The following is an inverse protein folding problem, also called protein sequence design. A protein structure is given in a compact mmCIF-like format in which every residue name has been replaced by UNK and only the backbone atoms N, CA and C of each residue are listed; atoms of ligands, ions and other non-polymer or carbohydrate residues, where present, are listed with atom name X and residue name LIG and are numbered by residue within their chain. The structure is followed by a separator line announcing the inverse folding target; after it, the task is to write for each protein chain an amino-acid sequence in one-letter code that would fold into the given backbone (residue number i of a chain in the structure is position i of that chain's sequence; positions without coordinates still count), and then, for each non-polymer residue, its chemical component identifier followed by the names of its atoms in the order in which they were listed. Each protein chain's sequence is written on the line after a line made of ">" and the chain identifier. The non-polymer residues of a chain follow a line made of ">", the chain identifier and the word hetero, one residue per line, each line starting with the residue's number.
data_IF_720101019565
#
_entry.id   IF_720101019565
#
_cell.length_a   1.000
_cell.length_b   1.000
_cell.length_c   1.000
_cell.angle_alpha   90.00
_cell.angle_beta   90.00
_cell.angle_gamma   90.00
#
_symmetry.space_group_name_H-M   'P 1'
#
loop_
_entity.id
_entity.type
_entity.pdbx_description
1 polymer ?
#
# COMPACT_ATOMS: atom_id res chain seq x y z
N UNK A 1 -18.72 5.07 36.76
CA UNK A 1 -18.11 5.81 35.83
C UNK A 1 -16.98 4.41 35.75
N UNK A 2 -17.60 4.04 34.31
CA UNK A 2 -16.74 2.61 33.76
C UNK A 2 -15.53 3.14 32.70
N UNK A 3 -14.70 2.83 33.22
CA UNK A 3 -13.02 3.14 32.79
C UNK A 3 -14.03 2.22 31.32
N UNK A 4 -13.32 3.00 30.08
CA UNK A 4 -13.47 2.59 28.98
C UNK A 4 -12.42 1.48 28.42
N UNK A 5 -13.31 0.42 28.34
CA UNK A 5 -12.27 -0.79 27.93
C UNK A 5 -11.32 -1.06 27.45
N UNK A 6 -10.37 -1.58 27.50
CA UNK A 6 -9.01 -1.39 26.61
C UNK A 6 -9.14 -2.37 25.41
N UNK A 7 -8.61 -1.72 24.81
CA UNK A 7 -8.80 -3.01 23.37
C UNK A 7 -7.93 -3.78 23.65
N UNK A 8 -8.42 -5.12 23.53
CA UNK A 8 -7.38 -7.11 23.85
C UNK A 8 -6.39 -6.18 23.10
N UNK A 9 -5.06 -6.88 23.31
CA UNK A 9 -4.12 -6.79 22.44
C UNK A 9 -4.05 -8.26 21.53
N UNK A 10 -3.39 -7.36 20.08
CA UNK A 10 -3.51 -8.48 18.96
C UNK A 10 -1.94 -9.02 18.99
N UNK A 11 -0.96 -8.15 19.21
CA UNK A 11 0.45 -8.48 19.36
C UNK A 11 1.43 -7.74 20.47
N UNK A 12 2.20 -8.78 21.07
CA UNK A 12 2.98 -8.02 22.24
C UNK A 12 4.41 -8.69 21.42
N UNK A 13 5.32 -7.49 21.05
CA UNK A 13 6.72 -7.26 20.34
C UNK A 13 7.60 -6.97 21.55
N UNK A 14 9.10 -7.95 21.41
CA UNK A 14 10.00 -7.11 23.01
C UNK A 14 11.26 -7.40 21.45
N UNK A 15 11.96 -6.37 21.57
CA UNK A 15 13.28 -6.03 20.57
C UNK A 15 13.99 -4.61 20.31
N UNK A 16 14.18 -4.44 19.43
CA UNK A 16 14.84 -3.34 18.79
C UNK A 16 13.77 -2.96 17.83
N UNK A 17 13.56 -1.84 17.84
CA UNK A 17 12.44 -0.46 16.94
C UNK A 17 13.79 0.23 16.17
N UNK A 18 13.49 0.68 15.32
CA UNK A 18 14.42 1.84 14.37
C UNK A 18 13.06 2.60 13.44
N UNK A 19 12.89 3.88 13.63
CA UNK A 19 12.01 4.52 13.27
C UNK A 19 12.70 5.95 12.92
N UNK A 20 11.73 6.81 12.33
CA UNK A 20 12.29 8.16 12.42
C UNK A 20 11.42 9.47 12.65
N UNK A 21 11.90 10.72 13.22
CA UNK A 21 11.08 11.61 13.98
C UNK A 21 11.10 12.71 13.48
N UNK A 22 10.23 14.20 13.65
CA UNK A 22 10.80 15.40 12.84
C UNK A 22 12.29 15.71 13.65
N UNK A 23 12.45 15.69 14.61
CA UNK A 23 13.83 15.85 15.07
C UNK A 23 14.59 14.94 15.01
N UNK A 24 14.99 13.59 14.26
CA UNK A 24 16.03 12.61 14.60
C UNK A 24 15.64 11.98 13.19
N UNK A 25 16.78 11.69 12.52
CA UNK A 25 16.35 11.24 11.10
C UNK A 25 16.08 9.65 11.48
N UNK A 26 16.98 8.73 12.69
CA UNK A 26 16.90 7.97 13.13
C UNK A 26 17.54 7.50 14.51
N UNK A 27 16.31 7.02 15.19
CA UNK A 27 16.04 6.40 16.31
C UNK A 27 15.73 5.00 16.65
N UNK A 28 17.27 4.88 17.49
CA UNK A 28 17.21 2.99 17.50
C UNK A 28 16.89 2.87 19.54
N UNK A 29 15.41 2.20 19.13
CA UNK A 29 14.91 1.89 20.58
C UNK A 29 15.19 0.33 20.86
N UNK A 30 16.42 0.36 21.50
CA UNK A 30 16.72 -0.98 22.11
C UNK A 30 16.28 -1.69 23.41
N UNK A 31 15.43 -2.74 22.90
CA UNK A 31 15.02 -3.63 24.58
C UNK A 31 13.83 -3.00 24.73
N UNK A 32 13.05 -2.18 23.55
CA UNK A 32 11.67 -2.11 24.49
C UNK A 32 10.83 -2.89 24.07
N UNK A 33 9.08 -3.14 24.25
CA UNK A 33 8.29 -3.21 24.48
C UNK A 33 7.59 -2.53 23.04
N UNK A 34 6.45 -3.18 22.84
CA UNK A 34 5.62 -2.27 21.54
C UNK A 34 4.23 -3.75 22.00
N UNK A 35 3.03 -2.51 22.02
CA UNK A 35 1.91 -3.58 22.25
C UNK A 35 0.85 -3.18 20.69
N UNK A 36 0.74 -3.51 20.64
CA UNK A 36 -0.29 -3.62 19.42
C UNK A 36 -1.85 -4.28 19.75
N UNK A 37 -2.87 -3.28 19.26
CA UNK A 37 -4.06 -3.78 19.81
C UNK A 37 -5.56 -4.44 18.51
N UNK A 38 -6.27 -5.00 18.54
CA UNK A 38 -6.77 -5.82 17.87
C UNK A 38 -7.26 -5.07 16.94
N UNK A 39 -7.22 -3.71 16.97
CA UNK A 39 -8.27 -2.74 16.02
C UNK A 39 -7.12 -2.14 15.10
N UNK A 40 -5.77 -3.19 15.85
CA UNK A 40 -4.19 -2.66 14.48
C UNK A 40 -3.36 -1.66 15.25
N UNK A 41 -4.05 -0.73 16.28
CA UNK A 41 -3.06 0.75 16.50
C UNK A 41 -2.04 0.44 17.81
N UNK A 42 -1.08 0.96 17.60
CA UNK A 42 -0.07 0.88 18.17
C UNK A 42 -0.52 1.00 19.91
N UNK A 43 -0.55 0.60 20.69
CA UNK A 43 -1.19 1.41 22.22
C UNK A 43 -0.17 1.64 23.21
N UNK A 44 1.22 1.15 23.25
CA UNK A 44 2.72 1.49 23.87
C UNK A 44 3.16 1.11 23.30
N UNK A 45 4.81 2.01 23.09
CA UNK A 45 6.07 1.42 22.94
C UNK A 45 6.96 2.08 24.41
N UNK A 46 7.45 1.51 24.78
CA UNK A 46 8.08 1.64 26.44
C UNK A 46 9.09 0.97 26.47
N UNK A 47 10.06 1.19 27.55
CA UNK A 47 11.36 0.39 27.52
C UNK A 47 10.82 -1.21 28.36
N UNK A 48 11.24 -2.40 28.12
CA UNK A 48 11.34 -3.50 28.60
C UNK A 48 11.46 -3.57 30.25
N UNK A 49 12.09 -2.81 30.81
CA UNK A 49 12.19 -2.50 32.01
C UNK A 49 10.21 -2.34 33.04
N UNK A 50 9.85 -1.43 31.93
CA UNK A 50 8.59 -1.32 32.42
C UNK A 50 7.36 -2.39 32.10
N UNK A 51 7.84 -3.90 31.65
CA UNK A 51 7.07 -4.72 31.60
C UNK A 51 6.09 -5.16 32.70
N UNK A 52 7.07 -5.42 34.25
CA UNK A 52 5.33 -5.80 34.75
C UNK A 52 4.50 -5.05 35.63
N UNK A 53 4.82 -3.34 35.12
CA UNK A 53 4.02 -2.22 34.44
C UNK A 53 3.10 -2.23 33.53
N UNK A 54 3.15 -2.76 32.91
CA UNK A 54 2.61 -2.69 31.26
C UNK A 54 1.82 -3.93 31.39
N UNK A 55 2.22 -5.14 32.41
CA UNK A 55 1.60 -6.33 32.27
C UNK A 55 0.26 -6.17 32.74
N UNK A 56 0.21 -5.18 33.95
CA UNK A 56 -0.93 -4.98 34.96
C UNK A 56 -1.79 -4.57 34.10
N UNK A 57 -1.25 -3.07 33.71
CA UNK A 57 -2.24 -2.51 33.24
C UNK A 57 -2.60 -2.92 31.76
N UNK A 58 -2.46 -3.55 31.26
CA UNK A 58 -2.49 -4.27 29.67
C UNK A 58 -3.04 -5.79 29.93
N UNK A 59 -3.09 -6.23 31.23
CA UNK A 59 -3.70 -7.75 31.24
C UNK A 59 -2.81 -8.74 30.32
N UNK A 60 -1.40 -9.00 29.95
CA UNK A 60 -0.94 -10.20 29.41
C UNK A 60 0.18 -10.94 30.17
N UNK A 61 0.50 -12.09 29.74
CA UNK A 61 1.52 -12.72 30.53
C UNK A 61 2.97 -12.26 30.01
N UNK A 62 4.07 -13.04 30.23
CA UNK A 62 5.54 -12.87 29.42
C UNK A 62 5.54 -13.91 28.85
N UNK A 63 4.66 -14.85 28.50
CA UNK A 63 4.27 -15.56 27.64
C UNK A 63 3.91 -15.31 26.16
N UNK A 64 3.11 -14.30 26.19
CA UNK A 64 2.49 -13.32 25.21
C UNK A 64 3.82 -12.43 24.24
N UNK A 65 4.48 -12.32 25.09
CA UNK A 65 5.18 -11.21 24.26
C UNK A 65 6.10 -12.25 22.90
N UNK A 66 6.05 -12.06 22.08
CA UNK A 66 7.09 -12.35 21.20
C UNK A 66 8.83 -11.76 20.71
N UNK A 67 9.32 -12.22 21.67
CA UNK A 67 10.79 -12.16 21.50
C UNK A 67 11.41 -11.72 20.29
N UNK A 68 11.95 -10.71 19.47
CA UNK A 68 12.43 -10.78 18.22
C UNK A 68 14.49 -11.05 19.08
N UNK A 69 14.78 -11.96 17.61
CA UNK A 69 16.62 -12.39 17.83
C UNK A 69 17.06 -11.02 18.17
N UNK A 70 18.73 -11.72 18.78
CA UNK A 70 19.61 -10.30 18.76
C UNK A 70 20.09 -9.63 17.49
N UNK A 71 19.29 -9.82 16.25
CA UNK A 71 20.48 -9.65 14.89
C UNK A 71 19.07 -9.13 14.15
N UNK A 72 17.56 -9.51 14.87
CA UNK A 72 16.22 -8.73 14.35
C UNK A 72 15.57 -7.58 14.94
N UNK A 73 15.01 -6.43 13.88
CA UNK A 73 14.61 -5.29 14.39
C UNK A 73 13.67 -5.26 13.44
N UNK A 74 12.84 -4.34 14.02
CA UNK A 74 11.27 -3.93 13.64
C UNK A 74 11.74 -2.40 12.83
N UNK A 75 11.42 -2.14 11.59
CA UNK A 75 10.89 -0.75 11.52
C UNK A 75 9.81 -0.45 10.69
N UNK A 76 9.33 1.07 10.43
CA UNK A 76 8.28 1.12 10.28
C UNK A 76 7.81 0.85 8.63
N UNK A 77 6.93 0.34 7.69
CA UNK A 77 6.68 -0.10 6.39
C UNK A 77 7.13 1.33 5.84
N UNK A 78 7.70 0.44 4.52
CA UNK A 78 8.00 1.63 3.64
C UNK A 78 6.49 1.99 2.45
N UNK A 79 6.65 3.56 2.19
CA UNK A 79 5.47 4.41 1.64
C UNK A 79 6.53 4.47 0.25
N UNK A 80 5.77 4.22 -1.26
CA UNK A 80 5.56 3.99 -1.96
C UNK A 80 4.86 5.61 -2.39
N UNK A 81 5.35 6.70 -2.38
CA UNK A 81 4.71 7.95 -2.99
C UNK A 81 4.40 7.55 -4.81
N UNK A 82 4.46 6.69 -5.32
CA UNK A 82 4.39 6.99 -6.89
C UNK A 82 4.84 5.38 -7.72
N UNK A 83 3.90 4.73 -7.55
CA UNK A 83 4.32 3.52 -8.76
C UNK A 83 3.26 3.21 -9.56
N UNK A 84 3.51 3.28 -10.99
CA UNK A 84 2.64 2.87 -12.29
C UNK A 84 2.48 1.27 -12.13
N UNK A 85 1.81 0.92 -11.53
CA UNK A 85 1.59 -0.70 -11.29
C UNK A 85 1.23 -1.51 -12.74
N UNK A 86 0.41 -0.60 -13.85
CA UNK A 86 0.26 -1.96 -15.37
C UNK A 86 2.04 -1.81 -15.78
N UNK A 87 2.91 -0.58 -15.61
CA UNK A 87 4.03 -1.12 -16.31
C UNK A 87 4.90 -1.93 -15.65
N UNK A 88 4.78 -2.69 -14.38
CA UNK A 88 5.10 -3.79 -13.69
C UNK A 88 5.44 -5.19 -14.80
N UNK A 89 4.25 -5.31 -15.62
CA UNK A 89 4.84 -6.52 -17.19
C UNK A 89 6.35 -6.21 -17.89
N UNK A 90 6.90 -5.42 -17.83
CA UNK A 90 8.43 -4.81 -18.53
C UNK A 90 9.05 -4.57 -17.75
N UNK A 91 8.78 -4.13 -16.09
CA UNK A 91 9.69 -3.29 -15.19
C UNK A 91 11.25 -4.09 -15.36
N UNK A 92 12.36 -3.43 -15.48
CA UNK A 92 13.78 -3.27 -15.15
C UNK A 92 14.06 -3.94 -17.12
N UNK A 93 13.48 -3.97 -18.19
CA UNK A 93 13.48 -4.13 -19.57
C UNK A 93 13.52 -2.89 -19.65
N UNK A 94 13.99 -2.46 -21.25
CA UNK A 94 13.35 -1.45 -21.78
C UNK A 94 13.50 0.00 -21.47
N UNK A 95 14.82 0.62 -20.94
CA UNK A 95 15.41 1.60 -20.52
C UNK A 95 16.53 2.50 -21.53
N UNK A 96 16.25 1.67 -22.60
CA UNK A 96 17.54 2.50 -23.78
C UNK A 96 16.90 3.70 -24.86
N UNK A 97 16.03 4.19 -24.25
CA UNK A 97 15.32 5.11 -25.11
C UNK A 97 14.46 6.26 -24.20
N UNK A 98 14.97 7.89 -24.55
CA UNK A 98 14.44 8.83 -24.74
C UNK A 98 12.63 8.88 -23.76
N UNK A 99 12.62 9.64 -23.10
CA UNK A 99 10.99 9.40 -22.54
C UNK A 99 9.67 9.47 -23.56
N UNK A 100 9.67 10.18 -24.30
CA UNK A 100 8.77 9.89 -25.20
C UNK A 100 8.50 8.86 -26.19
N UNK A 101 10.25 8.32 -26.84
CA UNK A 101 9.89 7.62 -27.36
C UNK A 101 9.69 5.92 -26.56
N UNK A 102 10.18 5.98 -25.73
CA UNK A 102 9.84 4.95 -24.26
C UNK A 102 8.08 4.51 -24.23
N UNK A 103 7.58 6.12 -24.24
CA UNK A 103 6.06 5.83 -24.24
C UNK A 103 5.43 5.45 -25.07
N UNK A 104 5.64 5.80 -26.11
CA UNK A 104 5.23 4.91 -27.02
C UNK A 104 5.72 3.75 -27.98
N UNK A 105 6.93 3.76 -27.66
CA UNK A 105 7.39 2.09 -27.97
C UNK A 105 6.68 1.24 -26.93
N UNK A 106 6.62 1.33 -25.89
CA UNK A 106 6.45 0.50 -24.70
C UNK A 106 4.91 1.05 -23.97
N UNK A 107 5.13 1.73 -23.24
CA UNK A 107 4.04 2.20 -21.96
C UNK A 107 3.02 1.88 -22.43
N UNK A 108 2.78 2.80 -23.70
CA UNK A 108 1.29 2.82 -24.04
C UNK A 108 0.29 1.23 -24.86
N UNK A 109 1.46 1.36 -25.77
CA UNK A 109 0.99 -0.48 -26.24
C UNK A 109 0.97 -1.52 -25.14
N UNK A 110 1.37 -1.38 -23.58
CA UNK A 110 1.31 -2.16 -23.15
C UNK A 110 -0.11 -1.71 -22.30
N UNK A 111 -0.09 -0.65 -21.67
CA UNK A 111 -1.27 -0.41 -20.91
C UNK A 111 -2.44 -0.22 -21.52
N UNK A 112 -2.49 -0.55 -23.04
CA UNK A 112 -3.85 -1.10 -23.64
C UNK A 112 -3.97 -2.39 -23.56
N UNK A 113 -3.31 -2.88 -23.08
CA UNK A 113 -3.51 -4.78 -23.36
C UNK A 113 -4.56 -4.71 -21.76
N UNK A 114 -4.41 -3.59 -21.02
CA UNK A 114 -5.37 -3.89 -19.53
C UNK A 114 -6.89 -3.67 -19.69
N UNK A 115 -7.66 -3.81 -21.01
CA UNK A 115 -8.56 -3.66 -21.44
C UNK A 115 -9.19 -5.41 -21.09
N UNK A 116 -8.23 -6.02 -21.13
CA UNK A 116 -8.20 -7.36 -21.03
C UNK A 116 -7.89 -7.91 -19.69
N UNK A 117 -9.11 -8.19 -18.45
CA UNK A 117 -9.36 -8.44 -17.29
C UNK A 117 -8.15 -9.50 -16.75
N UNK A 118 -7.94 -10.31 -17.96
CA UNK A 118 -7.24 -11.21 -17.37
C UNK A 118 -5.49 -11.08 -17.11
N UNK A 119 -5.39 -10.30 -18.13
CA UNK A 119 -3.92 -9.29 -18.09
C UNK A 119 -3.77 -8.78 -16.70
N UNK A 120 -4.52 -7.90 -17.07
CA UNK A 120 -5.21 -6.88 -15.56
C UNK A 120 -4.61 -7.51 -14.16
N UNK A 121 -5.45 -8.37 -14.18
CA UNK A 121 -5.30 -9.60 -12.46
C UNK A 121 -4.01 -10.19 -12.75
N UNK A 122 -3.30 -10.90 -13.28
CA UNK A 122 -2.35 -11.23 -13.48
C UNK A 122 -0.63 -10.51 -13.09
N UNK A 123 -0.63 -9.18 -13.87
CA UNK A 123 0.44 -8.25 -13.33
C UNK A 123 -0.07 -7.30 -12.10
N UNK A 124 -0.95 -7.00 -11.95
CA UNK A 124 -1.24 -6.39 -10.97
C UNK A 124 -1.30 -7.66 -9.62
N UNK A 125 -1.63 -8.50 -9.26
CA UNK A 125 -1.55 -9.59 -8.09
C UNK A 125 0.19 -9.22 -7.89
N UNK A 126 0.78 -9.76 -9.16
CA UNK A 126 2.29 -10.03 -9.03
C UNK A 126 3.50 -8.69 -8.54
N UNK A 127 2.88 -7.22 -8.78
CA UNK A 127 3.10 -6.33 -8.26
C UNK A 127 2.86 -6.00 -7.05
N UNK A 128 1.66 -5.99 -6.50
CA UNK A 128 1.12 -5.79 -5.23
C UNK A 128 1.89 -6.75 -4.18
N UNK A 129 1.78 -7.89 -4.75
CA UNK A 129 2.68 -9.10 -3.41
C UNK A 129 4.48 -9.10 -3.88
N UNK A 130 4.64 -7.79 -5.18
CA UNK A 130 5.97 -8.16 -5.05
C UNK A 130 6.62 -6.95 -3.69
N UNK A 131 5.67 -5.47 -4.47
CA UNK A 131 5.85 -4.35 -2.78
C UNK A 131 5.69 -5.01 -1.70
N UNK A 132 4.69 -5.50 -1.47
CA UNK A 132 4.57 -6.04 0.18
C UNK A 132 5.67 -6.65 0.00
N UNK A 133 6.17 -7.77 -0.47
CA UNK A 133 7.50 -8.81 0.02
C UNK A 133 8.53 -8.19 0.43
N UNK A 134 9.26 -6.78 -0.16
CA UNK A 134 9.84 -5.85 -0.12
C UNK A 134 9.65 -4.88 0.89
N UNK A 135 8.64 -4.76 1.47
CA UNK A 135 8.50 -4.21 2.64
C UNK A 135 7.28 -2.45 2.49
N UNK A 136 7.12 -2.51 1.19
CA UNK A 136 6.08 -1.56 0.71
C UNK A 136 5.01 -1.59 1.25
N UNK A 137 4.03 -1.19 2.39
CA UNK A 137 2.63 -1.05 3.22
C UNK A 137 2.04 -0.28 2.70
N UNK A 138 2.79 0.88 2.29
CA UNK A 138 1.80 1.98 1.47
C UNK A 138 2.32 2.01 0.04
N UNK A 139 0.98 2.14 -0.71
CA UNK A 139 1.67 2.54 -2.67
C UNK A 139 0.90 3.49 -2.90
N UNK A 140 0.92 4.44 -3.66
CA UNK A 140 0.19 5.07 -4.66
C UNK A 140 0.34 4.94 -5.93
N UNK A 141 -0.53 4.44 -6.43
CA UNK A 141 -0.77 3.50 -7.66
C UNK A 141 -1.37 4.43 -9.03
N UNK A 142 -0.20 4.63 -9.80
CA UNK A 142 -1.55 4.61 -11.22
C UNK A 142 -1.57 3.53 -11.69
N UNK A 143 -3.07 3.30 -12.26
CA UNK A 143 -3.74 1.96 -12.85
C UNK A 143 -3.17 2.82 -14.78
N UNK A 144 -4.54 2.32 -15.32
CA UNK A 144 -4.63 2.54 -16.63
C UNK A 144 -5.90 3.27 -16.81
N UNK A 145 -6.26 3.97 -18.17
CA UNK A 145 -7.52 4.12 -18.33
C UNK A 145 -8.64 3.46 -17.90
N UNK A 146 -8.61 2.23 -17.81
CA UNK A 146 -9.37 0.96 -18.32
C UNK A 146 -10.46 1.08 -16.85
N UNK A 147 -11.35 1.63 -16.38
CA UNK A 147 -11.90 1.67 -15.05
C UNK A 147 -11.89 0.23 -14.52
N UNK A 148 -12.81 -0.80 -15.24
CA UNK A 148 -12.60 -2.06 -14.82
C UNK A 148 -11.30 -2.07 -14.53
N UNK A 149 -10.20 -2.27 -14.45
CA UNK A 149 -8.96 -3.15 -14.56
C UNK A 149 -8.38 -2.10 -13.39
N UNK A 150 -8.74 -0.87 -13.14
CA UNK A 150 -8.21 0.28 -12.25
C UNK A 150 -9.07 -0.41 -10.86
N UNK A 151 -10.44 -0.91 -11.09
CA UNK A 151 -11.40 -1.38 -9.61
C UNK A 151 -11.05 -3.06 -9.47
N UNK A 152 -9.88 -3.82 -10.29
CA UNK A 152 -9.86 -5.12 -10.09
C UNK A 152 -8.23 -4.79 -9.51
N UNK A 153 -7.57 -3.80 -9.40
CA UNK A 153 -6.61 -3.41 -8.95
C UNK A 153 -6.51 -3.21 -7.64
N UNK A 154 -7.48 -2.44 -6.85
CA UNK A 154 -8.39 -2.24 -5.49
C UNK A 154 -8.60 -2.99 -4.82
N UNK A 155 -9.25 -4.24 -5.60
CA UNK A 155 -9.21 -5.61 -4.87
C UNK A 155 -8.69 -6.72 -4.80
N UNK A 156 -7.61 -6.37 -5.41
CA UNK A 156 -6.40 -6.90 -5.54
C UNK A 156 -5.58 -6.84 -4.58
N UNK A 157 -5.31 -5.46 -4.56
CA UNK A 157 -4.92 -4.62 -2.85
C UNK A 157 -5.60 -4.83 -1.67
N UNK A 158 -6.66 -4.94 -1.60
CA UNK A 158 -7.47 -5.44 -0.10
C UNK A 158 -7.52 -6.68 -0.37
N UNK A 159 -7.05 -7.44 -0.66
CA UNK A 159 -7.23 -8.68 -0.89
C UNK A 159 -5.99 -9.16 -0.22
N UNK A 160 -4.69 -8.68 -0.48
CA UNK A 160 -3.67 -9.01 -0.06
C UNK A 160 -3.08 -7.93 1.02
N UNK A 161 -3.73 -7.07 1.94
CA UNK A 161 -4.20 -5.99 2.94
C UNK A 161 -3.14 -5.05 2.70
N UNK A 162 -2.69 -4.63 1.48
CA UNK A 162 -1.63 -3.30 1.59
C UNK A 162 -2.59 -2.22 1.65
N UNK A 163 -1.95 -1.16 2.48
CA UNK A 163 -2.68 0.19 2.40
C UNK A 163 -2.51 0.85 0.84
N UNK A 164 -3.18 1.07 0.16
CA UNK A 164 -2.59 2.73 -1.08
C UNK A 164 -3.79 3.40 -1.28
N UNK A 165 -3.33 3.79 -2.22
CA UNK A 165 -4.39 4.50 -3.10
C UNK A 165 -4.57 4.09 -4.56
N UNK A 166 -5.31 4.36 -5.38
CA UNK A 166 -5.28 3.86 -6.96
C UNK A 166 -6.34 5.25 -7.51
N UNK A 167 -5.77 5.36 -8.57
CA UNK A 167 -5.95 6.53 -10.00
C UNK A 167 -5.64 5.68 -10.69
N UNK A 168 -7.06 5.41 -11.32
CA UNK A 168 -7.74 5.54 -13.06
C UNK A 168 -7.07 6.69 -13.66
N UNK A 169 -6.41 6.33 -14.61
CA UNK A 169 -5.85 7.17 -15.42
C UNK A 169 -6.73 8.11 -16.15
N UNK A 170 -6.36 9.36 -16.57
CA UNK A 170 -7.36 10.12 -17.77
C UNK A 170 -6.13 10.71 -18.66
N UNK A 171 -6.81 10.61 -19.91
CA UNK A 171 -5.75 10.80 -20.81
C UNK A 171 -7.02 11.22 -21.97
N UNK A 172 -7.25 12.27 -22.53
CA UNK A 172 -8.14 12.71 -23.76
C UNK A 172 -7.17 13.09 -25.07
N UNK A 173 -6.21 13.33 -24.84
CA UNK A 173 -5.01 13.34 -25.66
C UNK A 173 -4.25 12.94 -26.14
N UNK A 174 -4.09 11.83 -27.37
CA UNK A 174 -2.88 11.30 -27.30
C UNK A 174 -2.96 10.98 -28.89
N UNK A 175 -1.71 11.88 -29.48
CA UNK A 175 -2.06 11.71 -30.94
C UNK A 175 -0.76 10.44 -31.19
N UNK A 176 0.02 10.07 -30.37
CA UNK A 176 0.99 8.72 -30.75
C UNK A 176 0.24 7.84 -30.97
N UNK A 177 -0.43 7.65 -30.44
CA UNK A 177 -1.04 6.12 -29.93
C UNK A 177 -2.48 6.47 -29.57
N UNK A 178 -3.47 6.49 -30.57
CA UNK A 178 -4.73 7.31 -30.64
C UNK A 178 -5.19 6.06 -30.47
N UNK A 179 -5.14 5.07 -29.98
CA UNK A 179 -6.12 3.73 -30.17
C UNK A 179 -6.19 3.46 -28.33
N UNK A 180 -5.26 4.34 -27.32
CA UNK A 180 -4.96 4.18 -26.04
C UNK A 180 -5.52 6.04 -25.31
N UNK A 181 -6.67 6.35 -25.53
CA UNK A 181 -6.79 7.51 -25.41
C UNK A 181 -8.57 7.13 -24.53
N UNK A 182 -8.73 8.25 -24.53
CA UNK A 182 -10.94 8.51 -23.81
C UNK A 182 -11.23 10.08 -24.58
N UNK A 183 -12.59 9.98 -25.07
CA UNK A 183 -12.89 11.10 -25.39
C UNK A 183 -13.07 12.45 -23.80
N UNK A 184 -12.60 13.40 -23.98
CA UNK A 184 -12.98 14.00 -22.69
C UNK A 184 -14.44 13.81 -21.75
N UNK A 185 -15.37 13.89 -22.43
CA UNK A 185 -16.43 13.18 -21.77
C UNK A 185 -16.74 11.60 -21.51
N UNK A 186 -16.22 10.83 -21.89
CA UNK A 186 -15.83 9.51 -21.40
C UNK A 186 -15.14 9.50 -20.10
N UNK A 187 -13.71 10.17 -20.13
CA UNK A 187 -12.86 10.20 -19.71
C UNK A 187 -13.62 11.07 -17.92
N UNK A 188 -14.56 12.06 -18.58
CA UNK A 188 -15.24 12.38 -16.59
C UNK A 188 -15.66 11.27 -16.42
N UNK A 189 -16.85 10.93 -17.12
CA UNK A 189 -17.82 9.67 -16.61
C UNK A 189 -17.23 8.90 -16.52
N UNK A 190 -16.28 8.09 -17.16
CA UNK A 190 -15.32 6.68 -16.15
C UNK A 190 -14.74 7.10 -14.60
N UNK A 191 -14.51 8.41 -14.67
CA UNK A 191 -13.72 9.02 -12.93
C UNK A 191 -14.61 8.91 -12.54
N UNK A 192 -16.10 9.74 -12.73
CA UNK A 192 -17.29 9.41 -11.74
C UNK A 192 -17.64 8.21 -11.22
N UNK A 193 -17.76 6.81 -12.17
CA UNK A 193 -17.50 5.90 -12.04
C UNK A 193 -17.33 5.01 -11.20
N UNK A 194 -15.77 5.26 -11.46
CA UNK A 194 -14.43 4.65 -10.77
C UNK A 194 -14.73 4.91 -9.34
N UNK A 195 -14.74 6.58 -8.89
CA UNK A 195 -15.03 7.12 -7.44
C UNK A 195 -15.52 6.35 -7.04
N UNK A 196 -17.23 6.28 -7.45
CA UNK A 196 -18.60 5.84 -6.81
C UNK A 196 -18.06 4.26 -6.72
N UNK A 197 -17.93 3.53 -7.88
CA UNK A 197 -17.88 2.08 -7.50
C UNK A 197 -16.77 2.21 -6.62
N UNK A 198 -15.58 2.78 -6.24
CA UNK A 198 -14.45 2.18 -5.10
C UNK A 198 -15.01 2.57 -4.22
N UNK A 199 -15.85 3.41 -3.97
CA UNK A 199 -16.41 4.03 -2.59
C UNK A 199 -17.53 3.56 -2.29
N UNK A 200 -18.43 2.81 -2.68
CA UNK A 200 -19.46 1.37 -2.73
C UNK A 200 -18.40 0.03 -2.45
N UNK A 201 -17.40 -0.14 -2.57
CA UNK A 201 -16.92 -1.76 -2.39
C UNK A 201 -16.65 -1.67 -0.43
N UNK A 202 -16.29 -0.44 -0.19
CA UNK A 202 -16.38 -0.42 1.36
C UNK A 202 -14.57 -0.88 1.98
N UNK A 203 -13.76 -1.15 0.84
CA UNK A 203 -11.65 -1.43 1.20
C UNK A 203 -11.59 -0.58 2.05
N UNK A 204 -11.31 -1.22 2.58
CA UNK A 204 -10.69 -0.66 4.34
C UNK A 204 -9.58 0.61 4.56
N UNK A 205 -9.16 0.05 3.64
CA UNK A 205 -7.73 0.83 3.39
C UNK A 205 -6.99 1.07 2.02
N UNK A 206 -7.92 0.81 1.62
CA UNK A 206 -7.75 1.82 0.01
C UNK A 206 -8.90 2.96 -0.49
N UNK A 207 -7.88 3.45 -1.07
CA UNK A 207 -9.07 4.97 -1.48
C UNK A 207 -8.30 5.59 -2.83
N UNK A 208 -9.50 6.47 -3.22
CA UNK A 208 -8.63 6.75 -4.89
C UNK A 208 -8.20 7.80 -4.45
N UNK A 209 -7.57 8.59 -6.26
CA UNK A 209 -6.62 9.73 -6.12
C UNK A 209 -7.91 10.15 -6.91
N UNK A 210 -8.36 11.48 -6.87
CA UNK A 210 -9.33 12.11 -7.71
C UNK A 210 -7.68 13.24 -8.51
N UNK A 211 -6.99 13.17 -9.37
CA UNK A 211 -6.04 14.08 -10.08
C UNK A 211 -6.77 14.67 -11.64
#
# INVERSE_FOLDING_TARGET
>A
MDCPQKPPLAHLFKGTFVHATRSSPMDVLQGHLLGVGDDGRIVFLEQADQQEQLAKKWGFKASDIRELSSHEFFMPGMVDTHIHAPQYAFAGTRVDLPLLEWLNTYTFPTEAKYKDNDFAEEVYTRVVRRTLKNGTTTACYFATIHTAASLLLAEIIDKFGQRAFVGKVCMDINEIVPEYKETTDESLKETERFVKELLEKKVSRVAFLSA
#
